data_IF_415173060329
#
_entry.id   IF_415173060329
#
_cell.length_a   1.000
_cell.length_b   1.000
_cell.length_c   1.000
_cell.angle_alpha   90.00
_cell.angle_beta   90.00
_cell.angle_gamma   90.00
#
_symmetry.space_group_name_H-M   'P 1'
#
loop_
_entity.id
_entity.type
_entity.pdbx_description
1 polymer ?
#
# COMPACT_ATOMS: atom_id res chain seq x y z
N UNK A 1 35.65 -36.57 -17.94
CA UNK A 1 34.81 -35.02 -18.52
C UNK A 1 33.64 -35.74 -19.58
N UNK A 2 33.50 -36.71 -19.94
CA UNK A 2 32.65 -37.10 -21.15
C UNK A 2 31.08 -37.75 -20.88
N UNK A 3 30.03 -37.43 -19.87
CA UNK A 3 29.48 -37.66 -19.45
C UNK A 3 28.43 -37.50 -18.23
N UNK A 4 28.28 -35.63 -18.63
CA UNK A 4 27.56 -34.57 -18.15
C UNK A 4 26.83 -34.00 -19.31
N UNK A 5 27.14 -33.73 -20.38
CA UNK A 5 26.74 -33.19 -21.48
C UNK A 5 25.33 -33.81 -22.31
N UNK A 6 25.25 -35.35 -21.71
CA UNK A 6 24.09 -36.31 -22.88
C UNK A 6 22.91 -36.61 -21.94
N UNK A 7 22.59 -35.38 -21.00
CA UNK A 7 21.26 -36.26 -20.75
C UNK A 7 19.94 -35.13 -20.66
N UNK A 8 20.59 -33.57 -21.87
CA UNK A 8 19.48 -33.03 -22.04
C UNK A 8 19.07 -33.68 -23.33
N UNK A 9 17.49 -34.48 -23.47
CA UNK A 9 16.82 -34.59 -24.44
C UNK A 9 16.61 -33.48 -25.51
N UNK A 10 16.55 -32.90 -26.59
CA UNK A 10 16.61 -32.01 -27.99
C UNK A 10 15.30 -31.45 -27.72
N UNK A 11 14.56 -32.17 -26.97
CA UNK A 11 12.79 -31.71 -26.60
C UNK A 11 13.01 -30.29 -25.36
N UNK A 12 13.68 -31.27 -24.81
CA UNK A 12 14.07 -29.91 -23.07
C UNK A 12 14.35 -28.83 -23.26
N UNK A 13 15.52 -28.58 -24.45
CA UNK A 13 16.71 -28.02 -24.93
C UNK A 13 15.50 -26.92 -25.82
N UNK A 14 14.78 -27.38 -26.22
CA UNK A 14 13.57 -26.37 -26.68
C UNK A 14 12.87 -25.52 -26.22
N UNK A 15 12.07 -27.12 -25.16
CA UNK A 15 11.42 -26.26 -24.21
C UNK A 15 11.79 -25.05 -23.17
N UNK A 16 12.76 -25.19 -22.80
CA UNK A 16 13.94 -24.60 -22.42
C UNK A 16 14.49 -23.36 -23.03
N UNK A 17 14.84 -23.19 -23.97
CA UNK A 17 14.39 -22.24 -25.36
C UNK A 17 13.30 -21.23 -25.17
N UNK A 18 12.09 -21.60 -25.78
CA UNK A 18 11.13 -21.43 -25.73
C UNK A 18 11.02 -20.43 -24.13
N UNK A 19 10.84 -20.70 -23.02
CA UNK A 19 10.76 -20.28 -21.52
C UNK A 19 12.10 -19.94 -21.38
N UNK A 20 13.38 -19.41 -22.41
CA UNK A 20 14.44 -18.63 -22.00
C UNK A 20 13.90 -17.37 -22.31
N UNK A 21 13.07 -17.36 -24.00
CA UNK A 21 12.75 -15.98 -24.20
C UNK A 21 11.12 -15.70 -24.12
N UNK A 22 10.55 -16.69 -23.10
CA UNK A 22 8.98 -16.32 -22.71
C UNK A 22 9.05 -15.63 -21.14
N UNK A 23 9.98 -16.27 -20.07
CA UNK A 23 10.49 -16.19 -19.02
C UNK A 23 12.16 -16.17 -18.18
N UNK A 24 12.31 -14.86 -18.42
CA UNK A 24 13.72 -14.66 -18.07
C UNK A 24 14.12 -14.93 -16.12
N UNK A 25 12.69 -15.12 -15.67
CA UNK A 25 13.18 -15.53 -14.18
C UNK A 25 12.91 -16.88 -13.54
N UNK A 26 12.25 -17.89 -14.47
CA UNK A 26 12.29 -19.33 -14.36
C UNK A 26 13.86 -20.05 -15.05
N UNK A 27 14.23 -19.17 -16.04
CA UNK A 27 16.04 -19.82 -16.19
C UNK A 27 16.96 -19.24 -15.33
N UNK A 28 16.64 -18.14 -14.44
CA UNK A 28 17.52 -18.05 -13.55
C UNK A 28 17.69 -18.75 -12.18
N UNK A 29 16.71 -19.83 -11.92
CA UNK A 29 16.18 -20.70 -10.76
C UNK A 29 17.23 -22.42 -11.52
N UNK A 30 16.71 -22.08 -12.78
CA UNK A 30 17.59 -23.50 -13.65
C UNK A 30 18.98 -23.73 -13.39
N UNK A 31 19.18 -22.54 -13.94
CA UNK A 31 20.78 -22.17 -14.27
C UNK A 31 21.26 -22.24 -12.44
N UNK A 32 20.83 -21.96 -11.65
CA UNK A 32 21.58 -21.87 -10.53
C UNK A 32 21.44 -23.26 -9.87
N UNK A 33 20.82 -24.21 -10.54
CA UNK A 33 20.78 -25.53 -9.96
C UNK A 33 21.43 -26.71 -11.18
N UNK A 34 21.69 -25.83 -12.38
CA UNK A 34 22.77 -26.45 -13.48
C UNK A 34 23.67 -25.91 -14.23
N UNK A 35 24.55 -24.89 -12.55
CA UNK A 35 25.77 -24.42 -12.93
C UNK A 35 27.20 -24.67 -13.88
N UNK A 36 26.79 -26.15 -14.84
CA UNK A 36 27.47 -26.72 -15.73
C UNK A 36 27.09 -26.47 -17.58
N UNK A 37 26.02 -26.10 -17.37
CA UNK A 37 25.29 -25.44 -18.99
C UNK A 37 25.50 -23.90 -19.57
N UNK A 38 26.60 -23.99 -20.21
CA UNK A 38 26.51 -22.98 -21.30
C UNK A 38 25.41 -22.57 -22.34
N UNK A 39 24.68 -22.08 -21.65
CA UNK A 39 23.19 -21.99 -22.42
C UNK A 39 23.46 -20.67 -23.43
N UNK A 40 24.35 -19.84 -22.90
CA UNK A 40 24.79 -18.58 -23.74
C UNK A 40 25.58 -18.51 -25.28
N UNK A 41 26.18 -20.32 -24.82
CA UNK A 41 27.13 -20.31 -26.00
C UNK A 41 26.29 -20.75 -26.72
N UNK A 42 24.84 -21.07 -26.93
CA UNK A 42 23.92 -22.28 -27.65
C UNK A 42 23.15 -21.88 -28.30
N UNK A 43 22.94 -20.17 -27.77
CA UNK A 43 22.66 -19.37 -28.42
C UNK A 43 22.74 -18.64 -29.71
N UNK A 44 22.12 -18.33 -31.03
CA UNK A 44 22.52 -18.09 -32.13
C UNK A 44 22.45 -16.06 -31.64
N UNK A 45 23.37 -15.33 -32.79
CA UNK A 45 23.04 -14.01 -32.33
C UNK A 45 21.72 -13.02 -32.50
N UNK A 46 20.81 -13.95 -33.13
CA UNK A 46 19.47 -13.27 -33.57
C UNK A 46 18.86 -13.28 -31.51
N UNK A 47 18.65 -15.10 -31.45
CA UNK A 47 17.78 -15.11 -30.36
C UNK A 47 19.15 -15.00 -28.90
N UNK A 48 20.18 -13.99 -29.07
CA UNK A 48 20.89 -13.59 -27.86
C UNK A 48 20.09 -11.87 -28.11
N UNK A 49 20.37 -11.20 -29.46
CA UNK A 49 19.52 -9.81 -29.60
C UNK A 49 18.72 -10.00 -28.88
N UNK A 50 17.32 -11.03 -29.39
CA UNK A 50 16.16 -11.10 -28.32
C UNK A 50 15.91 -11.32 -27.19
N UNK A 51 16.74 -11.84 -26.52
CA UNK A 51 16.68 -12.00 -24.96
C UNK A 51 17.09 -10.56 -24.31
N UNK A 52 18.54 -10.21 -25.03
CA UNK A 52 18.26 -8.58 -24.40
C UNK A 52 17.82 -7.78 -24.60
N UNK A 53 16.75 -7.78 -25.60
CA UNK A 53 16.03 -6.32 -25.87
C UNK A 53 15.25 -7.03 -25.10
N UNK A 54 14.38 -7.66 -24.71
CA UNK A 54 13.31 -8.12 -24.03
C UNK A 54 13.50 -8.09 -22.59
N UNK A 55 15.45 -8.40 -22.09
CA UNK A 55 15.36 -7.71 -20.74
C UNK A 55 15.48 -6.54 -21.12
N UNK A 56 16.33 -5.40 -21.58
CA UNK A 56 16.10 -3.86 -21.50
C UNK A 56 14.83 -3.25 -21.49
N UNK A 57 14.10 -4.02 -22.46
CA UNK A 57 11.99 -3.28 -22.21
C UNK A 57 11.59 -3.67 -20.78
N UNK A 58 11.93 -5.28 -20.01
CA UNK A 58 11.50 -5.55 -18.92
C UNK A 58 12.48 -4.66 -17.68
N UNK A 59 13.30 -4.28 -17.76
CA UNK A 59 13.77 -3.39 -16.97
C UNK A 59 13.96 -1.60 -17.12
N UNK A 60 13.29 -1.38 -18.05
CA UNK A 60 12.71 0.09 -18.18
C UNK A 60 11.01 -0.01 -17.91
N UNK A 61 10.28 -1.19 -18.39
CA UNK A 61 9.12 -1.11 -17.72
C UNK A 61 9.47 -1.48 -16.05
N UNK A 62 10.60 -1.84 -15.17
CA UNK A 62 10.55 -2.47 -13.50
C UNK A 62 10.61 -0.97 -13.31
N UNK A 63 11.37 0.12 -14.00
CA UNK A 63 11.82 1.16 -13.72
C UNK A 63 10.36 2.64 -13.63
N UNK A 64 9.88 2.01 -15.10
CA UNK A 64 8.74 3.03 -14.76
C UNK A 64 7.35 3.01 -13.55
N UNK A 65 7.67 1.56 -13.61
CA UNK A 65 6.32 1.09 -12.51
C UNK A 65 6.50 1.37 -11.12
N UNK A 66 8.18 1.52 -10.93
CA UNK A 66 8.44 1.97 -9.70
C UNK A 66 8.23 3.57 -9.39
N UNK A 67 8.62 3.97 -10.44
CA UNK A 67 8.58 6.05 -10.62
C UNK A 67 6.57 5.96 -10.48
N UNK A 68 5.92 5.17 -11.51
CA UNK A 68 4.40 5.71 -11.46
C UNK A 68 4.02 5.51 -9.92
N UNK A 69 4.87 4.17 -9.30
CA UNK A 69 3.45 4.15 -7.87
C UNK A 69 4.63 5.55 -6.93
N UNK A 70 5.43 6.05 -6.85
CA UNK A 70 6.23 6.73 -5.99
C UNK A 70 5.56 8.07 -6.29
N UNK A 71 5.11 8.50 -7.75
CA UNK A 71 4.90 9.68 -8.39
C UNK A 71 3.47 9.90 -8.66
N UNK A 72 2.80 9.09 -9.09
CA UNK A 72 1.62 8.77 -9.93
C UNK A 72 0.50 8.33 -8.73
N UNK A 73 0.51 7.68 -8.10
CA UNK A 73 -0.15 6.84 -7.64
C UNK A 73 -0.77 7.38 -6.63
N UNK A 74 -0.35 7.76 -5.70
CA UNK A 74 -0.67 8.82 -4.38
C UNK A 74 -0.59 10.45 -4.48
N UNK A 75 -0.67 10.53 -5.59
CA UNK A 75 -0.19 12.33 -6.05
C UNK A 75 -1.57 12.82 -6.47
N UNK A 76 -1.34 14.52 -6.46
CA UNK A 76 -2.96 14.66 -6.64
C UNK A 76 -2.87 14.72 -8.59
N UNK A 77 -3.90 15.40 -8.98
CA UNK A 77 -3.70 15.34 -10.29
C UNK A 77 -3.21 16.53 -10.60
N UNK A 78 -2.35 16.26 -11.61
CA UNK A 78 -1.21 16.85 -12.67
C UNK A 78 -1.39 16.57 -14.16
N UNK A 79 -0.86 16.99 -14.94
CA UNK A 79 -1.27 16.57 -16.50
C UNK A 79 -0.11 15.66 -16.67
N UNK A 80 1.08 15.36 -16.28
CA UNK A 80 1.90 14.79 -16.73
C UNK A 80 1.70 13.40 -15.96
N UNK A 81 0.87 12.74 -14.84
CA UNK A 81 0.02 12.06 -14.38
C UNK A 81 -0.79 11.28 -14.88
N UNK A 82 -1.22 12.41 -15.78
CA UNK A 82 -2.30 11.83 -16.64
C UNK A 82 -1.60 11.34 -18.10
N UNK A 83 -0.27 11.74 -18.25
CA UNK A 83 0.45 10.70 -19.46
C UNK A 83 0.54 9.83 -19.05
N UNK A 84 1.41 9.85 -17.66
CA UNK A 84 1.69 8.18 -17.25
C UNK A 84 0.67 6.95 -17.23
N UNK A 85 -0.81 7.73 -16.68
CA UNK A 85 -1.70 6.73 -16.53
C UNK A 85 -2.05 6.44 -17.98
N UNK A 86 -2.22 6.91 -19.12
CA UNK A 86 -2.11 6.70 -20.48
C UNK A 86 -1.50 5.43 -20.86
N UNK A 87 0.22 5.85 -20.31
CA UNK A 87 1.43 4.67 -20.43
C UNK A 87 1.01 3.24 -20.45
N UNK A 88 0.60 3.24 -18.67
CA UNK A 88 0.42 2.17 -17.64
C UNK A 88 -0.99 1.43 -18.42
N UNK A 89 -2.22 2.51 -19.04
CA UNK A 89 -2.88 1.68 -19.91
C UNK A 89 -2.68 1.06 -20.94
N UNK A 90 -1.86 1.38 -21.94
CA UNK A 90 -1.57 1.13 -23.35
C UNK A 90 -0.33 0.36 -23.70
N UNK A 91 0.29 -0.06 -22.35
CA UNK A 91 1.43 -1.27 -22.61
C UNK A 91 0.79 -2.54 -21.48
N UNK A 92 -0.03 -3.28 -22.52
CA UNK A 92 0.27 -4.76 -22.12
C UNK A 92 0.87 -5.03 -20.92
N UNK A 93 0.62 -5.43 -19.58
CA UNK A 93 1.04 -5.89 -18.15
C UNK A 93 1.88 -5.24 -17.68
N UNK A 94 2.36 -4.18 -17.95
CA UNK A 94 2.43 -2.88 -17.27
C UNK A 94 1.97 -2.23 -16.03
N UNK A 95 0.38 -2.47 -16.00
CA UNK A 95 -0.05 -2.27 -14.79
C UNK A 95 0.17 -3.35 -13.59
N UNK A 96 -0.46 -4.78 -14.17
CA UNK A 96 0.30 -5.93 -13.04
C UNK A 96 1.58 -6.09 -12.55
N UNK A 97 2.50 -5.30 -13.82
CA UNK A 97 3.92 -4.90 -12.49
C UNK A 97 3.75 -3.85 -11.49
N UNK A 98 3.34 -2.80 -12.03
CA UNK A 98 2.86 -1.92 -11.31
C UNK A 98 2.61 -2.76 -9.79
N UNK A 99 1.35 -3.34 -10.01
CA UNK A 99 0.43 -4.36 -8.60
C UNK A 99 1.55 -5.14 -8.43
N UNK A 100 2.58 -5.71 -9.05
CA UNK A 100 3.23 -6.40 -8.58
C UNK A 100 4.62 -5.84 -7.22
N UNK A 101 4.85 -5.02 -7.94
CA UNK A 101 5.88 -4.12 -7.09
C UNK A 101 5.15 -3.08 -6.21
N UNK A 102 4.05 -2.57 -6.12
CA UNK A 102 3.85 -1.93 -4.75
C UNK A 102 3.27 -2.85 -4.25
N UNK A 103 2.38 -4.17 -4.38
CA UNK A 103 2.34 -5.47 -3.19
C UNK A 103 3.77 -5.53 -2.87
N UNK A 104 4.89 -5.84 -3.14
CA UNK A 104 6.29 -6.27 -3.14
C UNK A 104 6.83 -5.34 -1.70
N UNK A 105 6.27 -4.22 -2.39
CA UNK A 105 7.09 -2.68 -1.27
C UNK A 105 6.15 -2.98 -0.24
N UNK A 106 5.04 -2.81 -0.24
CA UNK A 106 4.33 -2.61 0.69
C UNK A 106 4.13 -3.90 1.59
N UNK A 107 4.92 -4.69 1.32
CA UNK A 107 4.77 -6.16 2.28
C UNK A 107 6.62 -6.29 2.74
N UNK A 108 6.97 -5.15 2.39
CA UNK A 108 8.59 -5.38 2.47
C UNK A 108 8.89 -5.76 3.99
N UNK A 109 8.51 -5.37 4.89
CA UNK A 109 8.88 -5.56 6.18
C UNK A 109 8.31 -7.02 6.94
N UNK A 110 9.09 -7.36 7.81
CA UNK A 110 9.16 -8.81 8.17
C UNK A 110 8.16 -8.87 9.00
N UNK A 111 8.19 -7.86 10.21
CA UNK A 111 7.31 -7.60 11.14
C UNK A 111 5.91 -7.06 10.55
N UNK A 112 5.47 -6.90 9.53
CA UNK A 112 4.52 -6.77 9.02
C UNK A 112 3.79 -7.78 8.51
N UNK A 113 4.97 -8.55 7.95
CA UNK A 113 4.10 -10.14 7.14
C UNK A 113 4.04 -11.23 7.98
N UNK A 114 4.84 -10.99 9.21
CA UNK A 114 4.58 -11.74 10.62
C UNK A 114 3.03 -11.68 10.93
N UNK A 115 2.69 -10.38 11.69
CA UNK A 115 1.63 -9.78 12.03
C UNK A 115 -0.16 -10.22 11.65
N UNK A 116 0.36 -10.03 9.70
CA UNK A 116 -1.13 -10.16 8.98
C UNK A 116 -1.72 -11.32 8.88
N UNK A 117 -0.79 -12.88 9.62
CA UNK A 117 -1.36 -13.67 9.83
C UNK A 117 -1.67 -14.27 8.27
N UNK A 118 -3.13 -14.85 8.85
CA UNK A 118 -4.11 -15.48 7.54
C UNK A 118 -4.75 -14.54 6.50
N UNK A 119 -4.72 -13.09 6.87
CA UNK A 119 -5.45 -11.92 6.17
C UNK A 119 -4.97 -12.48 4.60
N UNK A 120 -6.20 -12.47 3.15
CA UNK A 120 -5.51 -12.19 2.02
C UNK A 120 -4.96 -11.29 1.51
N UNK A 121 -4.12 -10.59 2.03
CA UNK A 121 -3.18 -9.43 1.75
C UNK A 121 -3.34 -8.78 0.48
N UNK A 122 -2.55 -9.97 -0.60
CA UNK A 122 -2.12 -9.55 -1.91
C UNK A 122 -3.77 -9.65 -2.38
N UNK A 123 -4.87 -10.08 -2.10
CA UNK A 123 -5.94 -9.62 -3.25
C UNK A 123 -6.61 -8.49 -2.87
N UNK A 124 -6.41 -8.11 -1.44
CA UNK A 124 -7.05 -6.56 -0.83
C UNK A 124 -5.71 -5.71 -1.26
N UNK A 125 -4.76 -5.58 -1.64
CA UNK A 125 -3.65 -4.56 -2.50
C UNK A 125 -3.97 -4.69 -3.93
N UNK A 126 -3.66 -5.78 -4.67
CA UNK A 126 -4.16 -5.91 -6.02
C UNK A 126 -5.66 -4.77 -5.92
N UNK A 127 -6.36 -5.19 -5.54
CA UNK A 127 -7.91 -4.36 -5.32
C UNK A 127 -7.30 -2.53 -5.00
N UNK A 128 -7.13 -2.64 -4.14
CA UNK A 128 -6.49 -1.17 -3.68
C UNK A 128 -5.54 -0.66 -4.68
N UNK A 129 -4.87 -1.28 -4.97
CA UNK A 129 -3.69 -0.23 -5.90
C UNK A 129 -4.68 -0.02 -7.53
N UNK A 130 -5.37 -0.55 -7.62
CA UNK A 130 -6.14 -0.79 -8.99
C UNK A 130 -7.38 0.57 -8.63
N UNK A 131 -7.87 0.74 -7.38
CA UNK A 131 -8.43 1.27 -7.45
C UNK A 131 -7.64 2.92 -7.19
N UNK A 132 -6.65 2.79 -6.59
CA UNK A 132 -5.47 3.95 -6.76
C UNK A 132 -5.26 4.84 -8.29
N UNK A 133 -4.93 3.44 -9.16
CA UNK A 133 -4.81 3.47 -10.69
C UNK A 133 -5.33 4.35 -11.46
N UNK A 134 -7.22 3.67 -11.10
CA UNK A 134 -8.33 4.43 -11.42
C UNK A 134 -8.24 5.85 -11.52
N UNK A 135 -8.33 6.46 -10.12
CA UNK A 135 -7.77 7.74 -9.41
C UNK A 135 -6.82 8.65 -9.94
N UNK A 136 -5.86 7.83 -11.19
CA UNK A 136 -4.77 8.78 -11.69
C UNK A 136 -5.76 9.16 -12.60
N UNK A 137 -4.98 10.85 -12.65
CA UNK A 137 -5.34 11.63 -13.91
C UNK A 137 -7.09 12.11 -13.89
N UNK A 138 -7.91 11.88 -12.85
CA UNK A 138 -9.15 12.21 -12.57
C UNK A 138 -9.16 13.61 -12.07
N UNK A 139 -9.74 14.72 -12.50
CA UNK A 139 -9.95 15.95 -12.30
C UNK A 139 -11.24 15.91 -11.30
N UNK A 140 -12.17 15.09 -11.29
CA UNK A 140 -13.04 14.90 -10.35
C UNK A 140 -12.75 14.00 -9.26
N UNK A 141 -12.63 14.57 -7.56
CA UNK A 141 -12.62 14.41 -6.41
C UNK A 141 -13.01 12.90 -5.87
N UNK A 142 -12.85 11.95 -6.42
CA UNK A 142 -12.95 10.66 -5.98
C UNK A 142 -12.07 10.24 -4.60
N UNK A 143 -13.25 10.51 -3.26
CA UNK A 143 -12.47 10.35 -2.16
C UNK A 143 -12.31 8.35 -1.97
N UNK A 144 -11.42 7.95 -1.89
CA UNK A 144 -11.25 6.30 -2.13
C UNK A 144 -11.27 6.05 -0.61
N UNK A 145 -12.70 5.96 0.36
CA UNK A 145 -13.42 4.88 1.20
C UNK A 145 -13.08 3.76 1.21
N UNK A 146 -11.96 3.24 2.39
CA UNK A 146 -12.47 1.69 2.40
C UNK A 146 -12.47 1.62 3.56
N UNK A 147 -13.67 0.90 3.58
CA UNK A 147 -14.53 0.51 4.97
C UNK A 147 -13.66 -1.26 5.28
N UNK A 148 -13.31 -0.66 6.42
CA UNK A 148 -13.00 -2.25 7.29
C UNK A 148 -13.52 -2.53 8.27
N UNK A 149 -14.61 -3.41 7.61
CA UNK A 149 -15.90 -3.61 8.48
C UNK A 149 -15.41 -5.07 9.33
N UNK A 150 -15.81 -5.87 10.44
CA UNK A 150 -15.48 -7.30 10.93
C UNK A 150 -15.86 -7.24 12.62
N UNK A 151 -16.68 -8.36 13.01
CA UNK A 151 -16.24 -8.66 13.97
C UNK A 151 -14.86 -8.42 15.08
N UNK A 152 -15.30 -8.31 16.11
CA UNK A 152 -13.84 -7.83 17.45
C UNK A 152 -13.05 -8.94 17.22
N UNK A 153 -12.03 -8.75 17.37
CA UNK A 153 -10.75 -10.10 16.99
C UNK A 153 -10.82 -10.58 15.93
N UNK A 154 -11.09 -9.91 14.71
CA UNK A 154 -11.16 -10.77 13.07
C UNK A 154 -10.12 -10.02 12.53
N UNK A 155 -8.83 -9.61 12.99
CA UNK A 155 -7.59 -9.22 12.67
C UNK A 155 -7.97 -7.49 12.06
N UNK A 156 -8.93 -7.21 12.13
CA UNK A 156 -8.71 -5.84 11.68
C UNK A 156 -7.69 -4.47 11.27
N UNK A 157 -6.95 -5.08 12.91
CA UNK A 157 -5.38 -4.04 12.74
C UNK A 157 -4.38 -5.05 11.95
N UNK A 158 -4.67 -6.17 11.20
CA UNK A 158 -3.43 -6.24 10.02
C UNK A 158 -3.97 -5.90 9.03
N UNK A 159 -5.13 -5.16 8.60
CA UNK A 159 -5.68 -4.72 7.31
C UNK A 159 -5.43 -3.45 7.39
N UNK A 160 -5.91 -2.87 9.09
CA UNK A 160 -4.98 -1.16 8.90
C UNK A 160 -3.31 -0.97 8.83
N UNK A 161 -3.03 -2.03 9.35
CA UNK A 161 -1.56 -2.00 8.85
C UNK A 161 -0.74 -2.11 7.66
N UNK A 162 -1.47 -2.78 6.72
CA UNK A 162 -1.73 -3.13 5.58
C UNK A 162 -1.71 -2.41 4.45
N UNK A 163 -2.49 -1.39 4.85
CA UNK A 163 -2.91 -0.20 4.07
C UNK A 163 -2.21 1.11 4.41
N UNK A 164 -1.84 1.15 5.98
CA UNK A 164 -0.91 1.70 6.67
C UNK A 164 0.35 2.10 5.53
N UNK A 165 0.84 0.51 5.66
CA UNK A 165 2.40 0.47 4.78
C UNK A 165 2.05 0.79 3.29
N UNK A 166 0.80 0.70 2.64
CA UNK A 166 0.66 0.98 1.14
C UNK A 166 1.06 2.55 1.35
N UNK A 167 0.05 3.23 1.76
CA UNK A 167 0.25 4.78 2.19
C UNK A 167 1.16 5.13 2.47
N UNK A 168 1.95 4.14 3.02
CA UNK A 168 3.45 4.79 3.21
C UNK A 168 4.36 4.98 1.83
N UNK A 169 3.92 3.69 1.22
CA UNK A 169 4.65 3.04 -0.51
C UNK A 169 4.33 4.74 -1.37
N UNK A 170 3.17 4.97 -1.28
CA UNK A 170 2.56 5.82 -1.96
C UNK A 170 2.28 7.58 -1.64
N UNK A 171 3.37 7.56 -0.78
CA UNK A 171 3.97 8.99 -0.62
C UNK A 171 2.46 9.24 0.33
N UNK A 172 1.17 8.90 0.85
CA UNK A 172 -0.23 9.11 1.83
C UNK A 172 0.27 8.88 3.02
N UNK A 173 0.28 10.07 3.37
CA UNK A 173 0.92 10.34 4.93
C UNK A 173 -0.29 9.57 5.81
N UNK A 174 -0.29 8.49 6.79
CA UNK A 174 -1.17 8.11 7.63
C UNK A 174 -1.08 8.34 8.83
N UNK A 175 -2.72 9.32 8.66
CA UNK A 175 -3.18 9.95 10.27
C UNK A 175 -3.91 9.02 10.89
N UNK A 176 -3.85 8.41 12.34
CA UNK A 176 -4.81 8.04 13.12
C UNK A 176 -5.58 9.09 13.85
N UNK A 177 -6.72 9.30 13.52
CA UNK A 177 -7.71 10.37 14.17
C UNK A 177 -8.57 9.44 14.57
N UNK A 178 -8.20 9.26 15.82
CA UNK A 178 -8.89 8.17 16.73
C UNK A 178 -9.43 9.57 17.86
N UNK A 179 -11.00 9.90 18.18
CA UNK A 179 -11.24 10.79 18.85
C UNK A 179 -11.77 10.01 20.44
N UNK A 180 -11.13 9.91 21.46
CA UNK A 180 -11.84 10.22 22.88
C UNK A 180 -12.21 8.63 23.61
N UNK A 181 -11.71 7.83 23.45
CA UNK A 181 -11.85 6.26 23.73
C UNK A 181 -10.51 6.06 23.76
N UNK A 182 -10.24 5.11 25.48
CA UNK A 182 -9.03 4.43 25.44
C UNK A 182 -8.44 3.34 24.42
N UNK A 183 -9.22 2.80 23.63
CA UNK A 183 -9.01 2.07 22.38
C UNK A 183 -8.71 2.52 20.89
N UNK A 184 -8.68 4.13 21.50
CA UNK A 184 -7.73 5.32 20.44
C UNK A 184 -6.38 5.07 20.81
N UNK A 185 -5.86 4.28 21.62
CA UNK A 185 -4.45 4.82 22.49
C UNK A 185 -3.64 3.46 22.09
N UNK A 186 -4.59 2.49 22.37
CA UNK A 186 -4.42 1.20 22.14
C UNK A 186 -3.92 0.83 20.45
N UNK A 187 -4.91 1.24 19.96
CA UNK A 187 -4.92 1.38 17.86
C UNK A 187 -3.75 1.66 18.06
N UNK A 188 -3.01 3.15 18.41
CA UNK A 188 -2.07 3.87 17.95
C UNK A 188 -0.28 3.09 18.47
N UNK A 189 -0.70 2.68 19.45
CA UNK A 189 -0.08 1.89 20.02
C UNK A 189 0.51 0.51 19.03
N UNK A 190 -0.78 0.16 18.43
CA UNK A 190 -0.72 -1.63 17.75
C UNK A 190 -0.29 -0.62 16.15
N UNK A 191 -0.56 0.40 15.65
CA UNK A 191 -0.28 1.00 14.32
C UNK A 191 1.34 1.44 14.07
N UNK A 192 1.43 1.80 15.62
CA UNK A 192 3.39 2.44 15.62
C UNK A 192 4.06 1.00 15.49
N UNK A 193 3.43 -0.13 16.25
CA UNK A 193 4.45 -1.46 16.03
C UNK A 193 4.00 -1.93 14.98
N UNK A 194 3.02 -1.73 14.01
CA UNK A 194 2.76 -2.36 12.89
C UNK A 194 3.62 -1.50 11.85
N UNK A 195 4.12 -0.52 12.17
CA UNK A 195 4.90 0.65 10.74
C UNK A 195 6.57 0.04 10.86
N UNK A 196 6.63 -0.91 11.42
CA UNK A 196 8.03 -0.57 12.04
C UNK A 196 8.60 -1.60 10.81
N UNK A 197 10.08 -1.08 10.20
CA UNK A 197 10.25 -1.41 8.60
C UNK A 197 9.67 -1.26 7.43
N UNK A 198 8.69 -0.03 7.82
CA UNK A 198 7.73 0.34 6.66
C UNK A 198 8.09 1.75 6.26
N UNK A 199 7.75 2.47 5.00
CA UNK A 199 7.96 3.49 4.81
C UNK A 199 7.35 4.43 5.47
N UNK A 200 6.43 4.22 6.76
CA UNK A 200 5.68 5.02 7.72
C UNK A 200 6.47 5.13 8.77
N UNK A 201 6.73 6.83 9.20
CA UNK A 201 7.13 7.03 10.23
C UNK A 201 6.30 7.27 11.59
N UNK A 202 6.63 7.21 13.09
CA UNK A 202 6.23 7.55 13.92
C UNK A 202 5.41 8.84 14.11
N UNK A 203 6.08 9.76 13.48
CA UNK A 203 5.67 11.28 13.16
C UNK A 203 4.67 11.22 12.75
N UNK A 204 3.93 10.39 11.79
CA UNK A 204 3.00 10.08 10.46
C UNK A 204 1.73 9.74 11.68
N UNK A 205 2.01 8.99 12.36
CA UNK A 205 1.05 8.60 13.04
C UNK A 205 0.41 9.17 14.35
N UNK A 206 -0.67 10.31 14.27
CA UNK A 206 -0.69 11.27 14.85
C UNK A 206 -2.25 10.91 16.09
N UNK A 207 -2.33 10.49 16.88
CA UNK A 207 -3.46 10.89 17.64
C UNK A 207 -3.93 11.93 18.09
N UNK A 208 -5.48 12.17 17.60
CA UNK A 208 -6.00 13.61 17.36
C UNK A 208 -6.11 13.95 18.93
N UNK A 209 -6.67 12.97 19.83
CA UNK A 209 -6.86 13.30 21.26
C UNK A 209 -6.80 12.06 22.16
N UNK A 210 -5.42 12.52 22.86
CA UNK A 210 -5.60 11.14 23.88
C UNK A 210 -5.72 11.72 25.34
N UNK A 211 -6.34 11.37 26.20
CA UNK A 211 -6.64 11.83 27.64
C UNK A 211 -5.15 11.82 28.57
N UNK A 212 -3.88 11.36 27.77
CA UNK A 212 -2.63 11.29 28.76
C UNK A 212 -2.07 12.44 28.10
N UNK A 213 -2.47 13.05 27.38
CA UNK A 213 -1.66 14.05 26.24
C UNK A 213 -1.70 15.47 27.08
N UNK A 214 -0.83 16.27 27.57
CA UNK A 214 -1.16 17.51 27.97
C UNK A 214 -1.06 18.68 27.12
N UNK A 215 -1.09 18.37 25.70
CA UNK A 215 -0.74 19.26 24.61
C UNK A 215 -2.05 19.99 24.73
N UNK A 216 -1.74 21.51 24.52
CA UNK A 216 -2.96 22.16 24.76
C UNK A 216 -4.18 21.99 23.03
N UNK A 217 -5.24 22.81 22.99
CA UNK A 217 -6.15 22.38 21.90
C UNK A 217 -5.19 22.70 20.46
N UNK A 218 -4.69 23.99 20.52
CA UNK A 218 -4.20 24.52 19.20
C UNK A 218 -2.60 23.87 18.91
N UNK A 219 -2.11 23.04 19.84
CA UNK A 219 -0.69 22.11 19.55
C UNK A 219 -1.19 21.12 18.80
N UNK A 220 -1.96 20.29 19.54
CA UNK A 220 -3.27 19.31 18.58
C UNK A 220 -3.22 19.56 17.33
N UNK A 221 -3.74 20.54 17.20
CA UNK A 221 -4.34 20.43 15.44
C UNK A 221 -3.04 21.54 14.69
N UNK A 222 -2.04 21.56 15.45
CA UNK A 222 -1.14 22.06 14.32
C UNK A 222 -0.12 20.68 14.24
N UNK A 223 -0.38 19.85 15.24
CA UNK A 223 0.38 18.13 15.17
C UNK A 223 -0.12 17.38 13.38
N UNK A 224 -1.78 17.75 14.02
CA UNK A 224 -2.74 17.12 12.78
C UNK A 224 -2.53 18.19 11.00
N UNK A 225 -2.42 19.05 11.08
CA UNK A 225 -2.12 19.95 10.60
C UNK A 225 -0.84 19.93 9.82
N UNK A 226 0.39 19.52 10.62
CA UNK A 226 1.62 19.03 10.24
C UNK A 226 1.79 17.47 9.17
N UNK A 227 0.98 17.16 9.93
CA UNK A 227 1.14 15.24 9.42
C UNK A 227 0.25 15.30 8.03
N UNK A 228 -0.94 16.01 8.11
CA UNK A 228 -1.80 16.54 6.62
C UNK A 228 -0.66 17.06 6.12
N UNK A 229 0.12 17.97 6.03
CA UNK A 229 0.78 18.24 4.77
C UNK A 229 2.05 17.67 4.35
N UNK A 230 2.55 17.10 4.97
CA UNK A 230 3.51 15.41 4.43
C UNK A 230 4.75 16.51 3.74
N UNK A 231 5.42 15.85 3.48
CA UNK A 231 6.95 16.54 3.13
C UNK A 231 6.55 16.90 1.48
N UNK A 232 6.33 17.87 1.28
CA UNK A 232 6.34 18.69 -0.47
C UNK A 232 5.42 18.56 -0.94
N UNK A 233 4.93 17.96 -1.87
CA UNK A 233 3.15 18.22 -1.97
C UNK A 233 2.55 17.39 -2.16
N UNK A 234 2.65 16.35 -1.22
CA UNK A 234 1.48 15.38 -1.38
C UNK A 234 1.32 15.71 0.40
N UNK A 235 -0.31 16.31 -0.21
CA UNK A 235 -1.36 16.90 1.02
C UNK A 235 -2.49 15.68 1.08
N UNK A 236 -2.47 15.90 2.45
CA UNK A 236 -3.48 14.86 2.33
C UNK A 236 -3.24 13.82 3.80
N UNK A 237 -4.31 12.73 3.70
CA UNK A 237 -3.62 11.12 4.22
C UNK A 237 -4.50 10.20 4.81
N UNK A 238 -4.60 8.73 5.45
CA UNK A 238 -5.49 7.79 5.53
C UNK A 238 -6.04 8.69 7.19
N UNK A 239 -7.34 8.65 7.27
CA UNK A 239 -8.01 8.99 8.48
C UNK A 239 -8.47 7.61 9.23
N UNK A 240 -7.94 7.57 10.56
CA UNK A 240 -9.06 6.37 10.88
C UNK A 240 -9.64 6.45 11.85
N UNK A 241 -10.78 6.07 11.92
CA UNK A 241 -11.98 7.18 12.55
C UNK A 241 -13.26 5.42 13.24
N UNK A 242 -13.92 5.73 14.63
CA UNK A 242 -14.66 4.83 14.59
C UNK A 242 -15.95 5.07 13.74
N UNK A 243 -16.95 3.82 13.39
CA UNK A 243 -18.26 3.63 12.91
C UNK A 243 -18.96 4.37 13.64
N UNK A 244 -19.12 5.50 13.91
CA UNK A 244 -20.70 6.27 14.26
C UNK A 244 -20.65 7.59 13.54
N UNK A 245 -21.77 7.69 12.86
CA UNK A 245 -22.30 8.59 11.91
C UNK A 245 -21.95 10.09 12.29
N UNK A 246 -21.68 10.29 13.55
CA UNK A 246 -21.24 11.73 14.11
C UNK A 246 -19.46 11.62 13.46
N UNK A 247 -18.94 10.52 14.07
CA UNK A 247 -17.19 10.87 13.56
C UNK A 247 -16.80 10.69 12.21
N UNK A 248 -17.77 9.93 11.57
CA UNK A 248 -17.88 9.96 10.37
C UNK A 248 -17.90 11.18 9.44
N UNK A 249 -18.89 11.90 9.79
CA UNK A 249 -19.55 13.31 9.59
C UNK A 249 -18.26 14.23 9.79
N UNK A 250 -17.94 14.03 11.20
CA UNK A 250 -16.37 15.01 11.77
C UNK A 250 -15.67 15.07 10.69
N UNK A 251 -15.51 13.83 10.30
CA UNK A 251 -14.60 13.24 9.60
C UNK A 251 -14.14 14.04 8.07
N UNK A 252 -15.33 14.07 7.37
CA UNK A 252 -15.77 14.32 6.16
C UNK A 252 -15.91 15.91 6.32
N UNK A 253 -15.77 16.48 6.75
CA UNK A 253 -15.94 17.82 6.81
C UNK A 253 -14.59 18.73 7.33
N UNK A 254 -14.18 17.68 8.12
CA UNK A 254 -12.41 18.03 8.86
C UNK A 254 -11.81 18.13 6.85
N UNK A 255 -12.01 17.22 6.02
CA UNK A 255 -11.56 16.95 4.49
C UNK A 255 -11.57 18.30 3.98
N UNK A 256 -12.91 18.65 3.75
CA UNK A 256 -13.68 19.56 3.10
C UNK A 256 -13.00 20.86 3.78
N UNK A 257 -12.88 21.08 4.83
CA UNK A 257 -12.18 22.73 5.45
C UNK A 257 -10.66 22.44 4.91
N UNK A 258 -10.32 20.94 4.85
CA UNK A 258 -8.91 21.22 4.95
C UNK A 258 -8.49 21.68 3.47
N UNK A 259 -9.36 20.88 2.37
CA UNK A 259 -9.57 21.21 0.90
C UNK A 259 -9.23 22.76 0.80
N UNK A 260 -10.37 23.32 1.53
CA UNK A 260 -10.45 25.19 0.81
C UNK A 260 -8.92 25.38 0.83
N UNK A 261 -8.08 24.87 1.37
CA UNK A 261 -6.55 25.66 1.32
C UNK A 261 -6.00 25.04 0.36
N UNK A 262 -6.12 23.56 0.35
CA UNK A 262 -5.26 22.14 -0.56
C UNK A 262 -6.58 21.03 -1.90
N UNK A 263 -6.88 22.00 -2.58
CA UNK A 263 -7.99 21.42 -3.12
C UNK A 263 -7.48 20.07 -3.89
N UNK A 264 -5.98 19.53 -3.55
CA UNK A 264 -5.53 18.20 -4.41
C UNK A 264 -5.48 17.13 -3.06
N UNK A 265 -5.61 17.67 -2.11
CA UNK A 265 -5.43 16.62 -0.78
C UNK A 265 -6.15 14.99 -1.20
N UNK A 266 -5.37 14.06 -1.35
CA UNK A 266 -6.07 12.32 -0.97
C UNK A 266 -6.01 12.13 0.27
N UNK A 267 -7.20 11.47 0.38
CA UNK A 267 -7.44 11.04 1.91
C UNK A 267 -8.16 9.19 1.84
N UNK A 268 -7.66 8.75 2.83
CA UNK A 268 -7.99 7.21 2.97
C UNK A 268 -8.66 7.59 3.94
N UNK A 269 -9.99 7.31 4.02
CA UNK A 269 -10.70 6.96 5.31
C UNK A 269 -10.84 5.69 5.78
N UNK A 270 -10.96 5.74 6.67
CA UNK A 270 -10.90 3.70 7.16
C UNK A 270 -11.85 3.91 8.17
N UNK A 271 -12.92 3.35 8.10
CA UNK A 271 -14.56 3.55 9.20
C UNK A 271 -13.86 1.91 10.05
N UNK A 272 -13.69 2.22 11.39
CA UNK A 272 -13.55 0.70 11.95
C UNK A 272 -14.68 1.04 13.13
N UNK A 273 -15.32 -0.03 13.42
CA UNK A 273 -16.44 -0.51 14.68
C UNK A 273 -15.11 -0.74 15.87
N UNK A 274 -15.12 -0.05 16.70
CA UNK A 274 -14.62 -0.13 17.78
C UNK A 274 -15.26 -1.02 18.70
N UNK A 275 -14.75 -1.76 18.93
CA UNK A 275 -15.52 -2.97 19.80
C UNK A 275 -15.51 -2.61 21.56
N UNK A 276 -15.82 -1.51 21.86
CA UNK A 276 -15.68 -0.75 23.18
C UNK A 276 -17.38 -0.61 23.18
N UNK A 277 -18.34 0.21 22.19
CA UNK A 277 -19.10 0.77 21.73
C UNK A 277 -20.45 0.38 22.46
N UNK A 278 -20.54 -0.85 22.63
CA UNK A 278 -21.63 -1.67 23.27
C UNK A 278 -20.90 -2.70 24.18
N UNK A 279 -20.16 -1.96 24.76
CA UNK A 279 -19.24 -2.11 26.55
C UNK A 279 -20.16 -1.04 27.09
N UNK A 280 -21.12 0.00 27.14
CA UNK A 280 -21.84 0.71 28.20
C UNK A 280 -23.11 -0.44 28.31
N UNK A 281 -23.08 -0.99 29.54
CA UNK A 281 -24.01 -1.04 30.58
C UNK A 281 -24.52 0.51 30.81
N UNK A 282 -25.99 0.36 29.98
CA UNK A 282 -26.90 1.70 30.28
C UNK A 282 -26.52 2.54 31.70
N UNK A 283 -26.35 3.97 31.70
CA UNK A 283 -26.25 4.64 32.72
C UNK A 283 -27.80 5.21 32.87
N UNK A 284 -28.14 3.76 33.30
CA UNK A 284 -29.65 4.42 33.82
C UNK A 284 -30.04 2.95 35.26
N UNK A 285 -29.01 3.29 35.71
CA UNK A 285 -28.98 2.46 36.96
C UNK A 285 -28.22 2.93 38.61
N UNK A 286 -28.79 4.48 38.52
CA UNK A 286 -28.83 4.99 39.69
C UNK A 286 -29.98 4.90 40.88
N UNK A 287 -29.99 3.76 41.09
CA UNK A 287 -30.84 3.34 42.17
C UNK A 287 -30.57 4.30 43.58
N UNK A 288 -30.82 5.30 43.77
CA UNK A 288 -30.63 6.16 45.61
C UNK A 288 -31.29 4.95 46.22
N UNK A 289 -30.63 3.89 46.51
CA UNK A 289 -30.77 3.70 48.46
C UNK A 289 -30.88 4.43 49.33
N UNK A 290 -32.19 5.17 49.43
CA UNK A 290 -32.39 5.53 50.82
C UNK A 290 -33.30 4.70 51.44
#
# INVERSE_FOLDING_TARGET
LHSVEERASNGQLEELRTDLVENLTITSTWLRDNLGFDILGNLDDKQFHEIRTKHDETAKHYTFANDYINTCLGSPYNEDNLKHYNHVNSVPGLLDKVIEQGNAATMKSPNLREKVGNFDHQNFLDKALRLFHDGVGLKDRNEKTFVVAGRTQSGKSAVKGVIQSMGGVLGIPTIVLTKGVDESIDLNEKLTDLSDGTPVKKEHIVVASNKKDRMSYREKNAKVERAFAGKGETHGGMLVIADTKAQVQKALRGIEHYREKNPGGKFILVVDEADAMFRTEDRRGRVRLT
#
